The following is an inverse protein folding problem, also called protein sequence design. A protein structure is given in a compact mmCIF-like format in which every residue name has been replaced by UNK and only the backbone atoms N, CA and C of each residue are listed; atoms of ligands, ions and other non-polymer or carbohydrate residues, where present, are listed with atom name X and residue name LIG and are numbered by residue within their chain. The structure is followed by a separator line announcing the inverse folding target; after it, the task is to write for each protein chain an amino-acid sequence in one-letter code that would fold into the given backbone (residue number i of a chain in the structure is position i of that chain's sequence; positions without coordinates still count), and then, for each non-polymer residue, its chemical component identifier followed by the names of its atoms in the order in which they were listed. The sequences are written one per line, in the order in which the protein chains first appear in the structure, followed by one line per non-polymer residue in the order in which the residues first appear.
data_IF_493614766117
#
_entry.id   IF_493614766117
#
_cell.length_a   1.000
_cell.length_b   1.000
_cell.length_c   1.000
_cell.angle_alpha   90.00
_cell.angle_beta   90.00
_cell.angle_gamma   90.00
#
_symmetry.space_group_name_H-M   'P 1'
#
loop_
_entity.id
_entity.type
_entity.pdbx_description
1 polymer ?
#
# COMPACT_ATOMS: atom_id res chain seq x y z
N UNK A 1 24.38 -2.41 14.54
CA UNK A 1 24.12 -3.51 13.27
C UNK A 1 22.94 -3.97 12.87
N UNK A 2 22.79 -4.87 13.76
CA UNK A 2 21.68 -5.90 14.48
C UNK A 2 20.03 -5.40 14.28
N UNK A 3 19.94 -3.68 14.93
CA UNK A 3 19.18 -3.36 14.96
C UNK A 3 18.16 -2.66 13.93
N UNK A 4 19.34 -2.35 12.95
CA UNK A 4 18.60 -1.60 11.81
C UNK A 4 18.38 -2.48 11.27
N UNK A 5 18.68 -3.75 10.78
CA UNK A 5 18.49 -5.08 9.92
C UNK A 5 16.88 -5.54 10.28
N UNK A 6 16.80 -5.30 11.79
CA UNK A 6 15.54 -5.77 12.13
C UNK A 6 14.60 -4.28 12.26
N UNK A 7 15.09 -3.38 12.07
CA UNK A 7 13.61 -2.33 11.59
C UNK A 7 13.47 -2.29 10.38
N UNK A 8 14.51 -2.46 9.21
CA UNK A 8 14.49 -2.82 7.55
C UNK A 8 13.16 -4.23 7.36
N UNK A 9 13.29 -5.21 8.22
CA UNK A 9 12.69 -6.29 8.03
C UNK A 9 11.08 -5.96 8.42
N UNK A 10 11.38 -5.08 9.67
CA UNK A 10 9.91 -4.95 10.16
C UNK A 10 9.24 -3.87 9.05
N UNK A 11 9.49 -2.40 8.02
CA UNK A 11 9.42 -1.81 7.50
C UNK A 11 9.20 -2.42 6.35
N UNK A 12 9.49 -3.08 5.85
CA UNK A 12 8.92 -4.50 4.35
C UNK A 12 7.43 -4.55 5.08
N UNK A 13 7.51 -5.45 6.29
CA UNK A 13 5.98 -6.69 6.21
C UNK A 13 5.48 -5.03 6.75
N UNK A 14 5.02 -3.77 7.61
CA UNK A 14 4.36 -2.66 6.95
C UNK A 14 4.26 -2.61 6.27
N UNK A 15 5.21 -2.40 4.57
CA UNK A 15 4.74 -1.81 3.02
C UNK A 15 3.64 -3.02 2.62
N UNK A 16 3.58 -4.44 3.26
CA UNK A 16 2.95 -5.21 2.46
C UNK A 16 1.49 -5.03 3.53
N UNK A 17 1.71 -4.83 4.72
CA UNK A 17 0.41 -4.20 5.49
C UNK A 17 -0.12 -3.54 4.52
N UNK A 18 0.34 -2.50 4.43
CA UNK A 18 -0.59 -1.12 3.74
C UNK A 18 -0.64 -1.38 2.16
N UNK A 19 -0.23 -2.52 1.77
CA UNK A 19 -0.81 -3.08 0.43
C UNK A 19 -2.31 -3.84 0.63
N UNK A 20 -1.94 -4.33 1.65
CA UNK A 20 -2.93 -5.74 1.61
C UNK A 20 -4.31 -4.33 2.15
N UNK A 21 -4.18 -3.78 3.05
CA UNK A 21 -5.16 -2.66 3.29
C UNK A 21 -5.88 -1.44 2.44
N UNK A 22 -4.98 -1.05 1.55
CA UNK A 22 -5.65 -0.44 0.10
C UNK A 22 -6.12 -1.17 -0.49
N UNK A 23 -5.95 -2.45 -0.68
CA UNK A 23 -6.95 -3.09 -1.85
C UNK A 23 -8.04 -3.75 -1.38
N UNK A 24 -7.85 -3.84 0.21
CA UNK A 24 -9.10 -4.40 0.73
C UNK A 24 -9.66 -2.85 1.12
N UNK A 25 -9.64 -1.84 1.00
CA UNK A 25 -10.22 -0.74 0.92
C UNK A 25 -10.55 -0.31 -0.59
N UNK A 26 -9.65 -0.45 -1.05
CA UNK A 26 -10.56 -0.27 -2.98
C UNK A 26 -11.81 -1.33 -3.22
N UNK A 27 -11.49 -2.88 -2.99
CA UNK A 27 -12.87 -3.41 -2.92
C UNK A 27 -13.78 -3.13 -2.02
N UNK A 28 -13.77 -2.75 -0.84
CA UNK A 28 -15.31 -2.16 -0.13
C UNK A 28 -15.46 -1.25 -0.43
N UNK A 29 -14.87 -0.22 -0.96
CA UNK A 29 -15.44 1.20 -1.28
C UNK A 29 -16.13 0.90 -2.99
N UNK A 30 -15.75 -0.03 -3.65
CA UNK A 30 -16.05 -0.65 -5.05
C UNK A 30 -17.25 -1.07 -5.26
N UNK A 31 -17.81 -1.90 -3.96
CA UNK A 31 -18.54 -2.61 -3.57
C UNK A 31 -19.72 -1.65 -2.98
N UNK A 32 -19.36 -0.53 -2.32
CA UNK A 32 -20.31 0.38 -1.73
C UNK A 32 -20.48 1.44 -2.85
N UNK A 33 -20.27 1.36 -3.67
CA UNK A 33 -20.18 2.31 -5.13
C UNK A 33 -20.94 1.28 -5.95
N UNK A 34 -21.55 0.11 -6.13
CA UNK A 34 -22.06 -0.85 -7.15
C UNK A 34 -23.76 -0.66 -5.98
N UNK A 35 -23.36 -0.83 -4.83
CA UNK A 35 -25.08 -0.81 -4.11
C UNK A 35 -25.49 1.17 -3.99
N UNK A 36 -25.00 1.51 -3.59
CA UNK A 36 -25.40 2.88 -3.97
C UNK A 36 -25.15 3.55 -4.94
N UNK A 37 -24.67 3.49 -5.97
CA UNK A 37 -24.91 4.25 -7.76
C UNK A 37 -23.85 6.06 -7.17
N UNK A 38 -23.40 5.98 -6.12
CA UNK A 38 -22.37 7.24 -5.37
C UNK A 38 -21.11 7.43 -6.31
N UNK A 39 -21.12 8.37 -7.46
CA UNK A 39 -19.84 8.51 -8.09
C UNK A 39 -19.02 9.98 -7.20
N UNK A 40 -19.29 10.00 -6.09
CA UNK A 40 -18.19 10.22 -4.89
C UNK A 40 -17.29 9.07 -4.41
N UNK A 41 -18.33 8.24 -3.92
CA UNK A 41 -17.49 6.68 -3.68
C UNK A 41 -16.54 6.20 -5.09
N UNK A 42 -17.19 6.36 -6.28
CA UNK A 42 -16.51 6.18 -6.79
C UNK A 42 -14.59 6.69 -7.17
N UNK A 43 -15.09 8.44 -6.79
CA UNK A 43 -13.78 9.14 -6.86
C UNK A 43 -12.82 8.98 -6.16
N UNK A 44 -13.53 8.29 -4.50
CA UNK A 44 -12.90 8.05 -3.21
C UNK A 44 -12.13 6.86 -3.63
N UNK A 45 -12.85 5.87 -4.36
CA UNK A 45 -12.02 4.43 -4.57
C UNK A 45 -10.70 4.83 -5.92
N UNK A 46 -11.10 5.45 -6.36
CA UNK A 46 -10.19 6.11 -7.50
C UNK A 46 -8.86 6.61 -6.64
N UNK A 47 -9.08 7.90 -5.47
CA UNK A 47 -8.12 7.96 -4.55
C UNK A 47 -7.30 7.05 -3.84
N UNK A 48 -7.74 6.49 -3.64
CA UNK A 48 -7.38 5.37 -3.12
C UNK A 48 -6.65 4.02 -3.98
N UNK A 49 -6.46 4.39 -5.11
CA UNK A 49 -5.77 3.53 -6.32
C UNK A 49 -4.52 3.97 -6.01
N UNK A 50 -4.32 5.76 -5.96
CA UNK A 50 -2.64 6.51 -5.37
C UNK A 50 -2.17 5.80 -4.15
N UNK A 51 -3.19 5.73 -3.31
CA UNK A 51 -2.63 5.35 -2.48
C UNK A 51 -1.93 3.87 -1.94
N UNK A 52 -2.45 3.23 -3.01
CA UNK A 52 -1.67 1.71 -3.32
C UNK A 52 -0.58 1.74 -4.17
N UNK A 53 -0.40 2.99 -5.14
CA UNK A 53 0.62 3.25 -5.85
C UNK A 53 1.51 3.61 -5.04
N UNK A 54 1.21 4.26 -3.91
CA UNK A 54 2.47 5.10 -2.88
C UNK A 54 3.13 3.57 -2.34
N UNK A 55 1.94 2.63 -1.55
CA UNK A 55 2.84 1.41 -0.68
C UNK A 55 3.29 0.68 -1.68
N UNK A 56 3.02 0.40 -2.91
CA UNK A 56 4.40 -0.22 -4.08
C UNK A 56 5.20 0.46 -4.09
N UNK A 57 5.48 1.55 -4.90
CA UNK A 57 6.76 2.81 -4.55
C UNK A 57 7.24 2.71 -3.34
N UNK A 58 7.32 2.36 -1.99
CA UNK A 58 7.67 2.31 -0.47
C UNK A 58 8.08 0.94 -0.44
N UNK A 59 7.75 -0.13 -0.95
CA UNK A 59 7.89 -1.28 -1.23
C UNK A 59 8.97 -1.91 -2.14
N UNK A 60 8.86 -0.69 -3.42
CA UNK A 60 10.14 -0.97 -4.25
C UNK A 60 11.23 -0.56 -3.56
N UNK A 61 11.45 0.88 -2.97
CA UNK A 61 12.23 1.95 -2.30
C UNK A 61 12.81 1.03 -1.27
N UNK A 62 12.05 0.48 -0.07
CA UNK A 62 12.66 -0.84 0.60
C UNK A 62 13.44 -1.57 0.43
N UNK A 63 13.44 -2.33 -0.91
CA UNK A 63 13.95 -3.23 -1.66
C UNK A 63 15.02 -2.90 -2.33
N UNK A 64 15.26 -1.57 -3.25
CA UNK A 64 16.21 -1.34 -3.31
C UNK A 64 17.57 -0.86 -2.57
N UNK A 65 16.89 -0.36 -1.18
CA UNK A 65 17.87 -0.23 -0.17
C UNK A 65 18.05 -1.24 0.44
N UNK A 66 17.35 -2.24 0.25
CA UNK A 66 18.30 -3.20 0.92
C UNK A 66 19.30 -4.13 0.24
N UNK A 67 19.71 -4.14 -1.10
CA UNK A 67 20.64 -4.38 -1.52
C UNK A 67 22.14 -3.98 -1.36
N UNK A 68 22.53 -4.89 -1.36
CA UNK A 68 24.41 -4.58 -1.04
C UNK A 68 25.05 -3.99 -1.93
N UNK A 69 26.05 -2.96 -1.43
CA UNK A 69 26.80 -2.36 -2.29
C UNK A 69 27.54 -3.39 -3.24
N UNK A 70 27.20 -3.04 -5.01
CA UNK A 70 28.12 -3.43 -5.71
C UNK A 70 28.45 -2.59 -5.90
#
# INVERSE_FOLDING_TARGET
MTSDLANRKSLIRYAWLSIAAAVITIGLKAVAYLLTGSIGLLSDAMESLVNLAGALMALAMLTVAARPAD
#
